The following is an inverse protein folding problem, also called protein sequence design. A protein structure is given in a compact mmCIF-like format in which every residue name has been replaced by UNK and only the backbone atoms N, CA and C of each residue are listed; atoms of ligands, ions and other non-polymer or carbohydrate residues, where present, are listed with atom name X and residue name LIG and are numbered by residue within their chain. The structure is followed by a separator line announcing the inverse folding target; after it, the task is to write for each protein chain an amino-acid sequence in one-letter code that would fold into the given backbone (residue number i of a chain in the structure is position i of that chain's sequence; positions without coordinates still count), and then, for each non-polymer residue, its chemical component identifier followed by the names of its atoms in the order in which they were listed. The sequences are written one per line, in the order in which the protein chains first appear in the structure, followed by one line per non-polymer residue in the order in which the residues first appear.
data_IF_895908940760
#
_entry.id   IF_895908940760
#
_cell.length_a   1.000
_cell.length_b   1.000
_cell.length_c   1.000
_cell.angle_alpha   90.00
_cell.angle_beta   90.00
_cell.angle_gamma   90.00
#
_symmetry.space_group_name_H-M   'P 1'
#
loop_
_entity.id
_entity.type
_entity.pdbx_description
1 polymer ?
#
# COMPACT_ATOMS: atom_id res chain seq x y z
N UNK A 1 -8.49 24.98 5.07
CA UNK A 1 -7.52 24.51 6.01
C UNK A 1 -7.81 23.00 6.23
N UNK A 2 -6.92 22.07 5.28
CA UNK A 2 -7.06 20.67 5.70
C UNK A 2 -6.20 20.09 6.67
N UNK A 3 -7.58 19.96 7.59
CA UNK A 3 -7.17 18.80 8.73
C UNK A 3 -6.66 17.48 8.34
N UNK A 4 -5.52 17.45 8.22
CA UNK A 4 -4.77 15.93 8.37
C UNK A 4 -5.50 15.39 9.25
N UNK A 5 -6.58 14.31 9.39
CA UNK A 5 -6.54 13.17 10.06
C UNK A 5 -4.73 12.26 10.10
N UNK A 6 -4.21 12.69 10.85
CA UNK A 6 -2.76 12.06 11.28
C UNK A 6 -3.28 10.21 11.95
N UNK A 7 -4.04 9.74 10.45
CA UNK A 7 -3.77 7.92 10.52
C UNK A 7 -2.48 7.48 10.81
N UNK A 8 -2.27 6.59 11.65
CA UNK A 8 -1.08 5.76 12.25
C UNK A 8 -0.33 5.63 10.13
N UNK A 9 -0.91 5.09 9.19
CA UNK A 9 -0.66 5.01 8.36
C UNK A 9 0.17 6.32 7.40
N UNK A 10 -0.70 7.24 7.40
CA UNK A 10 0.04 8.47 6.89
C UNK A 10 1.24 9.39 7.98
N UNK A 11 1.17 9.42 9.03
CA UNK A 11 2.48 9.36 9.52
C UNK A 11 3.80 8.41 9.24
N UNK A 12 3.34 7.16 9.10
CA UNK A 12 4.26 6.09 8.47
C UNK A 12 4.86 5.97 7.32
N UNK A 13 3.69 6.66 6.45
CA UNK A 13 3.89 7.20 4.93
C UNK A 13 4.92 8.42 4.99
N UNK A 14 5.01 9.41 5.68
CA UNK A 14 5.39 10.67 5.67
C UNK A 14 7.17 10.01 6.16
N UNK A 15 7.03 9.39 6.79
CA UNK A 15 8.21 8.49 7.60
C UNK A 15 8.87 8.02 6.41
N UNK A 16 8.61 6.65 5.47
CA UNK A 16 9.06 6.14 4.38
C UNK A 16 9.32 7.23 3.71
N UNK A 17 8.50 8.21 3.07
CA UNK A 17 8.84 9.11 1.71
C UNK A 17 10.10 9.76 2.59
N UNK A 18 10.43 9.87 3.52
CA UNK A 18 11.30 11.15 4.02
C UNK A 18 12.79 10.31 4.01
N UNK A 19 12.99 8.63 3.94
CA UNK A 19 14.02 7.77 3.79
C UNK A 19 14.81 8.33 2.70
N UNK A 20 13.58 7.68 1.20
CA UNK A 20 14.45 7.89 0.22
C UNK A 20 13.17 8.18 -1.09
N UNK A 21 12.99 9.75 -0.87
CA UNK A 21 11.95 9.20 -1.88
C UNK A 21 12.21 8.92 -3.54
N UNK A 22 13.48 8.74 -3.87
CA UNK A 22 13.27 8.07 -5.47
C UNK A 22 13.11 6.48 -5.04
N UNK A 23 13.40 5.85 -3.85
CA UNK A 23 13.57 4.25 -3.26
C UNK A 23 12.63 3.73 -3.54
N UNK A 24 11.36 5.07 -2.71
CA UNK A 24 10.29 4.75 -2.16
C UNK A 24 8.99 4.50 -3.48
N UNK A 25 9.91 5.85 -4.42
CA UNK A 25 8.92 5.56 -5.89
C UNK A 25 9.00 4.07 -6.42
N UNK A 26 9.78 3.71 -6.42
CA UNK A 26 10.45 2.68 -7.30
C UNK A 26 10.31 0.87 -6.82
N UNK A 27 9.88 1.19 -5.00
CA UNK A 27 9.49 0.23 -4.48
C UNK A 27 8.00 -0.52 -5.69
N UNK A 28 8.50 -2.32 -5.26
CA UNK A 28 7.25 -2.95 -6.30
C UNK A 28 7.44 -4.16 -5.01
N UNK A 29 5.83 -4.43 -4.32
CA UNK A 29 6.09 -6.27 -3.92
C UNK A 29 6.74 -6.81 -4.91
N UNK A 30 6.83 -7.99 -4.10
CA UNK A 30 7.23 -8.98 -4.97
C UNK A 30 6.99 -9.92 -5.78
N UNK A 31 7.59 -10.62 -6.83
CA UNK A 31 6.23 -11.45 -7.56
C UNK A 31 5.71 -12.04 -7.11
N UNK A 32 6.41 -13.14 -5.87
CA UNK A 32 5.42 -13.83 -5.27
C UNK A 32 4.00 -13.13 -4.90
N UNK A 33 3.95 -12.12 -4.24
CA UNK A 33 2.59 -10.68 -3.63
C UNK A 33 1.70 -11.34 -4.27
N UNK A 34 2.54 -10.28 -5.39
CA UNK A 34 1.68 -9.82 -6.12
C UNK A 34 0.83 -10.84 -6.87
N UNK A 35 1.73 -11.98 -6.91
CA UNK A 35 0.62 -13.51 -7.51
C UNK A 35 -0.27 -13.59 -6.73
N UNK A 36 -0.02 -13.71 -5.59
CA UNK A 36 -0.82 -13.81 -4.50
C UNK A 36 -2.12 -13.47 -4.62
N UNK A 37 -1.97 -11.47 -4.50
CA UNK A 37 -2.96 -10.78 -4.69
C UNK A 37 -4.46 -11.36 -6.04
N UNK A 38 -3.28 -11.50 -7.16
CA UNK A 38 -3.94 -11.67 -8.62
C UNK A 38 -5.23 -13.40 -7.73
N UNK A 39 -4.41 -14.06 -7.44
CA UNK A 39 -5.20 -15.20 -6.90
C UNK A 39 -6.14 -15.14 -5.92
N UNK A 40 -6.03 -14.01 -5.07
CA UNK A 40 -7.27 -13.94 -4.33
C UNK A 40 -8.21 -13.22 -5.26
N UNK A 41 -7.78 -12.08 -5.82
CA UNK A 41 -8.86 -11.39 -6.63
C UNK A 41 -9.59 -12.11 -7.55
N UNK A 42 -9.13 -13.00 -8.23
CA UNK A 42 -9.56 -13.96 -8.94
C UNK A 42 -10.83 -14.77 -8.17
N UNK A 43 -10.18 -15.18 -7.34
CA UNK A 43 -11.07 -16.62 -6.26
C UNK A 43 -12.07 -15.71 -6.07
N UNK A 44 -11.91 -14.34 -5.22
CA UNK A 44 -12.96 -13.34 -5.03
C UNK A 44 -14.14 -13.53 -6.03
N UNK A 45 -14.01 -13.79 -7.44
CA UNK A 45 -14.85 -13.38 -8.07
C UNK A 45 -15.83 -14.55 -8.91
N UNK A 46 -14.91 -16.10 -8.43
CA UNK A 46 -15.60 -17.05 -9.07
C UNK A 46 -16.31 -17.60 -7.44
N UNK A 47 -15.73 -17.80 -6.42
CA UNK A 47 -16.43 -18.66 -5.21
C UNK A 47 -16.22 -18.02 -3.90
N UNK A 48 -15.72 -16.72 -3.95
CA UNK A 48 -15.33 -15.87 -2.63
C UNK A 48 -14.47 -16.32 -2.05
N UNK A 49 -13.79 -15.55 -1.11
CA UNK A 49 -12.76 -15.90 -0.21
C UNK A 49 -13.07 -16.72 1.32
N UNK A 50 -12.26 -17.35 1.41
CA UNK A 50 -12.43 -18.18 3.20
C UNK A 50 -12.16 -16.66 4.16
N UNK A 51 -12.55 -16.61 5.35
CA UNK A 51 -12.15 -15.85 6.20
C UNK A 51 -10.35 -15.42 6.35
N UNK A 52 -10.01 -16.72 6.26
CA UNK A 52 -8.24 -16.86 6.42
C UNK A 52 -7.77 -15.48 5.20
N UNK A 53 -8.19 -16.19 4.09
CA UNK A 53 -7.97 -15.41 2.95
C UNK A 53 -8.61 -13.86 3.12
N UNK A 54 -9.62 -13.21 2.98
CA UNK A 54 -10.41 -12.43 3.52
C UNK A 54 -9.79 -11.43 4.46
N UNK A 55 -8.41 -12.10 5.43
CA UNK A 55 -8.00 -11.41 6.61
C UNK A 55 -6.72 -11.18 5.42
N UNK A 56 -6.44 -11.73 4.68
CA UNK A 56 -5.24 -12.09 4.07
C UNK A 56 -5.29 -10.53 2.74
N UNK A 57 -5.85 -10.79 2.83
CA UNK A 57 -6.87 -9.36 1.32
C UNK A 57 -6.72 -7.91 2.27
N UNK A 58 -7.10 -8.11 3.52
CA UNK A 58 -7.52 -6.88 4.73
C UNK A 58 -6.06 -6.18 4.54
N UNK A 59 -4.82 -7.41 4.91
CA UNK A 59 -3.67 -6.97 5.38
C UNK A 59 -2.93 -6.37 3.97
N UNK A 60 -3.20 -7.03 3.13
CA UNK A 60 -2.33 -6.51 1.52
C UNK A 60 -3.62 -4.97 1.78
N UNK A 61 -4.35 -4.51 1.72
CA UNK A 61 -4.95 -3.32 1.42
C UNK A 61 -4.34 -2.53 2.04
N UNK A 62 -4.50 -3.03 3.95
CA UNK A 62 -3.63 -1.55 4.42
C UNK A 62 -2.07 -1.23 4.28
N UNK A 63 -1.13 -2.54 3.78
CA UNK A 63 0.16 -2.20 3.34
C UNK A 63 0.10 -1.16 1.30
N UNK A 64 -1.01 -1.52 1.10
CA UNK A 64 -0.69 -1.12 0.05
C UNK A 64 -1.30 0.26 -0.20
N UNK A 65 -2.46 0.61 0.58
CA UNK A 65 -2.49 2.08 1.21
C UNK A 65 -1.61 2.81 1.61
N UNK A 66 -0.82 2.11 2.95
CA UNK A 66 0.39 3.27 3.05
C UNK A 66 1.14 3.19 2.06
N UNK A 67 1.63 2.09 0.80
CA UNK A 67 2.77 2.38 -0.19
C UNK A 67 2.11 3.89 -0.93
N UNK A 68 0.71 3.74 -0.93
CA UNK A 68 0.46 4.41 -2.19
C UNK A 68 0.66 6.37 -2.00
N UNK A 69 0.38 6.19 -0.37
CA UNK A 69 0.49 7.47 0.58
C UNK A 69 2.02 7.81 0.80
N UNK A 70 2.85 6.87 0.38
CA UNK A 70 4.39 7.07 0.45
C UNK A 70 4.67 7.84 -0.66
N UNK A 71 4.26 7.21 -1.88
CA UNK A 71 4.47 7.30 -2.94
C UNK A 71 4.20 8.55 -3.40
N UNK A 72 2.89 8.97 -3.21
CA UNK A 72 2.46 10.58 -3.39
C UNK A 72 3.29 11.44 -2.54
N UNK A 73 3.38 10.99 -1.50
CA UNK A 73 4.42 12.22 -0.12
C UNK A 73 5.82 12.52 -0.97
N UNK A 74 6.56 11.15 -1.57
CA UNK A 74 7.37 10.98 -2.23
C UNK A 74 7.51 11.92 -3.89
N UNK A 75 6.76 11.46 -4.55
CA UNK A 75 6.55 12.62 -5.62
C UNK A 75 6.37 14.17 -5.18
N UNK A 76 5.81 14.51 -4.14
CA UNK A 76 5.69 16.05 -3.96
C UNK A 76 6.73 16.56 -3.32
N UNK A 77 7.69 15.45 -2.31
CA UNK A 77 9.40 15.69 -2.05
C UNK A 77 10.29 16.37 -2.91
N UNK A 78 9.98 15.45 -4.07
CA UNK A 78 11.01 15.69 -5.73
C UNK A 78 10.63 16.62 -6.56
N UNK A 79 9.23 17.23 -6.46
CA UNK A 79 8.75 18.48 -7.19
C UNK A 79 8.91 19.38 -6.24
N UNK A 80 9.23 19.77 -5.25
CA UNK A 80 9.36 20.78 -4.05
C UNK A 80 10.90 20.98 -4.28
#
# INVERSE_FOLDING_TARGET
MVTASYSVYDEFASFLSGLSPKRVLAYKASPKAQERVRQLVEKTKMAGLTNEENAEMERYMVVEHIVRLAKAKALQRLSA
#
